data_IF_124065175492
#
_entry.id   IF_124065175492
#
_cell.length_a   1.000
_cell.length_b   1.000
_cell.length_c   1.000
_cell.angle_alpha   90.00
_cell.angle_beta   90.00
_cell.angle_gamma   90.00
#
_symmetry.space_group_name_H-M   'P 1'
#
loop_
_entity.id
_entity.type
_entity.pdbx_description
1 polymer ?
#
# COMPACT_ATOMS: atom_id res chain seq x y z
N UNK A 1 0.27 13.62 -20.17
CA UNK A 1 0.24 12.73 -20.99
C UNK A 1 1.23 11.62 -19.94
N UNK A 2 2.72 12.28 -19.74
CA UNK A 2 3.60 11.58 -18.56
C UNK A 2 2.97 11.12 -17.42
N UNK A 3 1.79 11.31 -16.73
CA UNK A 3 0.91 11.63 -15.84
C UNK A 3 -0.01 10.53 -15.65
N UNK A 4 -0.42 10.37 -16.49
CA UNK A 4 -1.67 9.89 -17.07
C UNK A 4 -1.04 8.32 -17.58
N UNK A 5 0.12 7.80 -17.87
CA UNK A 5 0.64 6.65 -18.33
C UNK A 5 1.05 6.31 -17.49
N UNK A 6 1.29 6.64 -16.10
CA UNK A 6 1.99 6.40 -15.31
C UNK A 6 1.23 5.88 -14.00
N UNK A 7 -0.12 6.70 -13.96
CA UNK A 7 -1.11 5.87 -13.35
C UNK A 7 -2.34 5.00 -13.97
N UNK A 8 -2.26 5.16 -15.19
CA UNK A 8 -2.51 3.45 -16.01
C UNK A 8 -1.67 1.87 -15.74
N UNK A 9 -0.78 2.48 -15.50
CA UNK A 9 0.48 1.26 -15.37
C UNK A 9 0.34 1.04 -13.80
N UNK A 10 0.13 2.26 -12.83
CA UNK A 10 -0.17 2.06 -11.38
C UNK A 10 -1.15 1.10 -11.22
N UNK A 11 -2.47 2.04 -11.60
CA UNK A 11 -3.86 0.64 -11.83
C UNK A 11 -3.78 -0.60 -12.41
N UNK A 12 -3.08 -0.93 -13.31
CA UNK A 12 -3.32 -1.72 -13.95
C UNK A 12 -2.36 -3.01 -12.97
N UNK A 13 -1.39 -2.62 -12.94
CA UNK A 13 -0.42 -3.60 -11.63
C UNK A 13 -1.46 -3.89 -10.14
N UNK A 14 -1.83 -2.64 -9.29
CA UNK A 14 -2.48 -3.00 -8.34
C UNK A 14 -3.95 -3.74 -8.60
N UNK A 15 -4.71 -4.13 -9.75
CA UNK A 15 -5.85 -4.46 -10.33
C UNK A 15 -5.31 -5.53 -10.47
N UNK A 16 -4.11 -6.58 -10.77
CA UNK A 16 -3.61 -7.63 -11.27
C UNK A 16 -3.03 -8.13 -9.88
N UNK A 17 -2.59 -7.97 -8.96
CA UNK A 17 -1.77 -8.32 -7.71
C UNK A 17 -2.96 -8.57 -6.77
N UNK A 18 -4.13 -8.05 -6.49
CA UNK A 18 -4.80 -8.15 -5.56
C UNK A 18 -5.70 -9.56 -5.80
N UNK A 19 -5.93 -9.98 -7.33
CA UNK A 19 -6.85 -11.07 -7.47
C UNK A 19 -6.09 -12.56 -7.31
N UNK A 20 -4.60 -11.81 -7.88
CA UNK A 20 -3.83 -13.02 -7.54
C UNK A 20 -3.05 -14.04 -6.67
N UNK A 21 -3.38 -13.23 -5.62
CA UNK A 21 -3.24 -13.46 -4.00
C UNK A 21 -4.29 -14.10 -3.26
N UNK A 22 -5.74 -13.72 -3.82
CA UNK A 22 -6.82 -14.22 -3.11
C UNK A 22 -6.62 -15.49 -4.08
N UNK A 23 -6.81 -15.77 -5.32
CA UNK A 23 -6.86 -17.10 -6.14
C UNK A 23 -5.24 -17.89 -5.70
N UNK A 24 -4.57 -17.23 -4.94
CA UNK A 24 -3.25 -18.27 -4.60
C UNK A 24 -3.80 -18.88 -3.46
N UNK A 25 -4.43 -18.00 -2.59
CA UNK A 25 -4.67 -18.74 -1.19
C UNK A 25 -5.77 -19.77 -1.36
N UNK A 26 -6.48 -19.57 -2.41
CA UNK A 26 -7.94 -20.47 -2.56
C UNK A 26 -7.14 -21.67 -3.02
N UNK A 27 -6.63 -21.84 -3.92
CA UNK A 27 -5.58 -23.06 -4.50
C UNK A 27 -4.81 -23.76 -3.34
N UNK A 28 -4.54 -23.29 -2.16
CA UNK A 28 -3.93 -23.75 -1.20
C UNK A 28 -4.61 -24.79 -0.44
N UNK A 29 -5.32 -24.38 -0.60
CA UNK A 29 -7.09 -25.21 0.69
C UNK A 29 -7.87 -25.80 -0.13
N UNK A 30 -8.20 -26.88 0.51
CA UNK A 30 -9.25 -27.65 0.16
C UNK A 30 -11.02 -27.05 -0.13
N UNK A 31 -11.59 -27.23 -1.11
CA UNK A 31 -12.74 -26.50 -1.16
C UNK A 31 -13.61 -26.19 -0.07
N UNK A 32 -14.03 -26.89 1.01
CA UNK A 32 -14.71 -26.78 2.11
C UNK A 32 -13.41 -25.42 2.95
N UNK A 33 -12.74 -25.10 2.85
CA UNK A 33 -12.03 -24.55 3.34
C UNK A 33 -12.11 -23.12 2.79
N UNK A 34 -11.65 -22.85 1.92
CA UNK A 34 -12.72 -21.74 0.74
C UNK A 34 -12.54 -20.69 1.09
N UNK A 35 -13.77 -20.18 2.07
CA UNK A 35 -14.09 -19.39 2.53
C UNK A 35 -13.25 -18.97 3.99
N UNK A 36 -12.67 -19.63 4.56
CA UNK A 36 -11.75 -19.38 6.06
C UNK A 36 -10.66 -18.90 4.68
N UNK A 37 -10.05 -19.38 4.02
CA UNK A 37 -8.99 -18.86 3.19
C UNK A 37 -9.15 -17.38 2.52
N UNK A 38 -10.27 -17.24 2.19
CA UNK A 38 -10.35 -16.02 1.85
C UNK A 38 -10.98 -14.81 2.42
N UNK A 39 -11.08 -15.26 3.50
CA UNK A 39 -11.63 -14.20 4.86
C UNK A 39 -10.22 -13.66 5.54
N UNK A 40 -9.68 -14.73 5.78
CA UNK A 40 -7.71 -14.72 6.36
C UNK A 40 -7.17 -13.91 5.60
N UNK A 41 -7.52 -13.90 4.21
CA UNK A 41 -6.55 -13.57 2.89
C UNK A 41 -6.81 -11.77 3.24
N UNK A 42 -8.39 -11.91 3.40
CA UNK A 42 -9.23 -10.21 2.95
C UNK A 42 -8.33 -9.31 4.54
N UNK A 43 -8.77 -10.27 5.58
CA UNK A 43 -7.94 -9.77 6.59
C UNK A 43 -6.77 -9.11 6.94
N UNK A 44 -6.00 -10.11 6.29
CA UNK A 44 -4.61 -9.80 5.75
C UNK A 44 -3.84 -8.29 5.41
N UNK A 45 -5.20 -8.23 4.67
CA UNK A 45 -5.41 -7.23 3.68
C UNK A 45 -5.73 -5.82 4.25
N UNK A 46 -6.67 -6.06 5.08
CA UNK A 46 -7.24 -4.82 6.06
C UNK A 46 -5.87 -4.50 7.02
N UNK A 47 -5.32 -5.62 7.66
CA UNK A 47 -4.65 -5.33 8.71
C UNK A 47 -3.00 -4.85 8.12
N UNK A 48 -2.56 -5.20 6.67
CA UNK A 48 -1.72 -4.83 6.04
C UNK A 48 -1.68 -3.34 5.65
N UNK A 49 -3.55 -3.05 4.74
CA UNK A 49 -3.78 -1.57 4.72
C UNK A 49 -3.43 -0.51 5.66
N UNK A 50 -4.29 -0.95 7.08
CA UNK A 50 -4.31 0.21 8.25
C UNK A 50 -2.57 -0.05 9.05
N UNK A 51 -2.13 -0.48 8.88
CA UNK A 51 -0.36 -0.68 9.14
C UNK A 51 0.27 -0.22 8.22
N UNK A 52 0.57 -0.04 7.46
CA UNK A 52 0.92 0.61 6.12
C UNK A 52 0.39 2.27 5.97
N UNK A 53 -0.58 2.41 6.14
CA UNK A 53 -1.32 3.94 6.60
C UNK A 53 -0.25 4.48 7.67
N UNK A 54 -0.77 3.68 8.89
CA UNK A 54 -0.01 4.46 9.75
C UNK A 54 1.88 4.58 9.41
N UNK A 55 2.25 3.38 8.56
CA UNK A 55 4.00 3.65 8.82
C UNK A 55 4.26 5.18 7.69
N UNK A 56 3.53 4.88 6.79
CA UNK A 56 3.69 5.65 5.67
C UNK A 56 3.59 7.23 6.16
N UNK A 57 2.28 7.59 6.72
CA UNK A 57 1.86 8.94 7.32
C UNK A 57 2.56 9.16 9.03
N UNK A 58 3.26 8.09 9.13
CA UNK A 58 4.56 8.28 10.23
C UNK A 58 5.38 9.08 9.80
N UNK A 59 6.27 8.36 8.19
CA UNK A 59 7.11 9.13 7.66
C UNK A 59 6.64 10.84 7.13
N UNK A 60 5.60 10.39 6.63
CA UNK A 60 5.13 12.04 5.78
C UNK A 60 5.50 12.83 7.12
N UNK A 61 4.64 12.68 8.35
CA UNK A 61 4.52 13.62 9.03
C UNK A 61 5.98 14.01 9.96
N UNK A 62 6.98 12.89 9.94
CA UNK A 62 7.86 13.30 10.64
C UNK A 62 9.13 13.93 9.65
N UNK A 63 8.94 13.50 8.26
CA UNK A 63 9.88 14.10 7.03
C UNK A 63 9.44 15.44 6.98
N UNK A 64 8.09 16.02 6.85
CA UNK A 64 7.28 17.34 7.33
C UNK A 64 7.94 18.04 8.12
N UNK A 65 7.86 17.37 9.39
CA UNK A 65 8.24 17.84 10.36
C UNK A 65 9.81 18.66 10.43
N UNK A 66 10.84 17.94 10.01
CA UNK A 66 11.91 18.08 9.99
C UNK A 66 12.33 19.11 8.55
N UNK A 67 11.55 18.81 7.57
CA UNK A 67 11.25 19.45 6.68
C UNK A 67 11.18 21.35 6.86
N UNK A 68 10.12 21.34 7.34
CA UNK A 68 9.66 22.62 8.22
C UNK A 68 10.49 23.20 9.13
N UNK A 69 10.70 22.56 10.37
CA UNK A 69 12.28 23.01 10.93
C UNK A 69 13.49 23.43 10.52
N UNK A 70 14.11 22.48 8.76
CA UNK A 70 15.09 23.08 8.56
C UNK A 70 14.65 24.45 7.45
N UNK A 71 13.36 24.75 7.04
CA UNK A 71 13.01 25.80 6.04
C UNK A 71 12.85 27.04 6.68
N UNK A 72 12.21 26.86 9.03
CA UNK A 72 12.06 28.17 9.53
C UNK A 72 13.03 27.53 10.64
N UNK A 73 14.25 28.24 10.77
CA UNK A 73 15.39 27.98 11.62
C UNK A 73 15.64 28.55 13.10
N UNK A 74 14.15 29.91 12.91
CA UNK A 74 13.78 30.74 13.95
C UNK A 74 12.76 30.07 14.44
N UNK A 75 11.97 29.23 14.02
CA UNK A 75 10.68 28.60 14.35
C UNK A 75 9.33 28.88 13.33
N UNK A 76 8.67 27.80 13.29
CA UNK A 76 7.79 28.37 12.05
C UNK A 76 6.80 29.50 12.11
N UNK A 77 6.10 30.04 11.89
CA UNK A 77 5.35 30.82 12.05
C UNK A 77 4.28 29.82 13.30
N UNK A 78 3.21 31.30 13.39
CA UNK A 78 1.56 30.75 14.03
C UNK A 78 0.91 29.99 13.55
N UNK A 79 0.45 28.87 13.67
CA UNK A 79 -0.27 28.04 12.54
C UNK A 79 0.09 27.05 11.67
N UNK A 80 1.95 27.47 11.88
CA UNK A 80 2.05 26.50 10.86
C UNK A 80 2.80 24.94 11.57
N UNK A 81 2.29 23.46 11.38
CA UNK A 81 2.51 22.63 11.73
C UNK A 81 2.51 21.50 10.92
N UNK A 82 3.22 20.14 11.16
CA UNK A 82 3.21 18.73 10.09
C UNK A 82 1.39 18.52 10.64
N UNK A 83 1.23 18.40 11.74
CA UNK A 83 -0.21 17.53 11.88
C UNK A 83 -1.55 18.73 11.04
N UNK A 84 -1.31 19.73 11.14
CA UNK A 84 -2.62 20.78 10.91
C UNK A 84 -2.41 20.72 9.24
N UNK A 85 -1.15 20.98 8.84
CA UNK A 85 -0.61 20.90 7.07
C UNK A 85 -1.33 19.43 6.56
N UNK A 86 -1.48 18.32 7.73
CA UNK A 86 -1.72 17.25 7.08
C UNK A 86 -3.29 16.89 6.90
N UNK A 87 -3.58 17.30 8.39
CA UNK A 87 -5.15 17.37 8.85
C UNK A 87 -6.24 18.59 7.65
N UNK A 88 -5.60 19.49 7.35
CA UNK A 88 -5.85 20.43 6.09
C UNK A 88 -5.44 21.56 5.52
N UNK A 89 -5.55 21.19 3.96
CA UNK A 89 -4.78 21.53 2.96
C UNK A 89 -5.18 23.33 2.78
N UNK A 90 -6.41 23.65 3.72
CA UNK A 90 -6.98 25.20 3.52
C UNK A 90 -6.41 25.68 4.31
N UNK A 91 -5.32 25.34 5.50
CA UNK A 91 -4.98 26.27 6.28
C UNK A 91 -3.17 26.73 5.20
N UNK A 92 -3.22 26.23 4.27
CA UNK A 92 -1.88 26.46 3.24
C UNK A 92 -2.34 28.07 2.66
N UNK A 93 -3.59 27.99 2.53
CA UNK A 93 -4.38 29.47 2.04
C UNK A 93 -4.03 30.66 2.93
N UNK A 94 -4.30 29.74 4.20
CA UNK A 94 -4.64 31.24 5.47
C UNK A 94 -2.82 31.40 5.58
N UNK A 95 -2.24 31.26 4.99
CA UNK A 95 -0.63 31.58 5.58
C UNK A 95 -0.09 33.00 4.78
N UNK A 96 0.67 33.66 5.19
CA UNK A 96 1.14 34.69 4.34
C UNK A 96 1.77 34.49 3.53
N UNK A 97 2.23 34.93 2.31
CA UNK A 97 2.61 34.67 1.21
C UNK A 97 3.69 34.43 0.93
N UNK A 98 4.74 35.22 1.90
CA UNK A 98 5.93 34.81 2.63
C UNK A 98 6.42 33.34 3.00
N UNK A 99 5.42 32.84 3.68
CA UNK A 99 5.60 31.45 4.21
C UNK A 99 4.93 30.42 3.32
N UNK A 100 4.42 30.97 2.30
CA UNK A 100 3.39 29.50 1.64
C UNK A 100 4.41 28.82 0.74
N UNK A 101 5.76 29.60 0.19
CA UNK A 101 6.50 28.53 -0.65
C UNK A 101 7.01 27.62 0.19
N UNK A 102 7.94 28.12 1.13
CA UNK A 102 8.59 27.28 2.15
C UNK A 102 7.95 25.65 2.50
N UNK A 103 6.91 26.24 2.67
CA UNK A 103 5.54 25.06 3.39
C UNK A 103 5.58 24.28 2.21
N UNK A 104 5.12 24.12 0.87
CA UNK A 104 4.80 23.86 -0.47
C UNK A 104 5.62 22.98 -0.63
N UNK A 105 6.89 23.71 -0.73
CA UNK A 105 8.36 23.20 -1.06
C UNK A 105 8.85 21.69 -0.10
N UNK A 106 8.64 22.41 1.53
CA UNK A 106 8.62 21.35 2.50
C UNK A 106 7.24 19.99 2.26
N UNK A 107 6.66 20.61 1.94
CA UNK A 107 5.29 19.39 1.93
C UNK A 107 5.90 18.63 0.02
N UNK A 108 5.61 19.19 -0.65
CA UNK A 108 6.41 18.34 -1.50
C UNK A 108 7.61 17.42 -1.58
N UNK A 109 8.11 17.98 -0.54
CA UNK A 109 9.66 16.76 -0.06
C UNK A 109 9.36 15.59 0.58
N UNK A 110 7.91 15.95 1.79
CA UNK A 110 7.80 15.38 2.54
C UNK A 110 6.97 13.83 1.67
N UNK A 111 6.24 14.48 0.86
CA UNK A 111 5.26 13.66 -0.19
C UNK A 111 6.58 12.31 -1.13
N UNK A 112 7.24 13.32 -1.82
CA UNK A 112 8.15 12.77 -2.39
C UNK A 112 9.15 11.61 -1.87
N UNK A 113 9.56 12.05 -0.59
CA UNK A 113 10.72 11.17 0.63
C UNK A 113 9.31 9.81 1.00
N UNK A 114 7.85 10.19 1.38
CA UNK A 114 7.35 9.22 1.78
C UNK A 114 6.71 8.16 0.80
N UNK A 115 6.61 8.65 -0.91
CA UNK A 115 6.34 7.36 -1.86
C UNK A 115 7.77 6.86 -2.04
N UNK A 116 9.25 7.46 -1.73
CA UNK A 116 10.58 6.78 -2.39
C UNK A 116 10.39 6.20 -0.71
N UNK A 117 10.20 5.58 0.10
CA UNK A 117 10.06 4.72 0.96
C UNK A 117 9.62 3.65 0.47
N UNK A 118 8.04 3.83 -0.40
CA UNK A 118 7.70 2.63 -0.88
C UNK A 118 8.68 1.59 -1.69
N UNK A 119 9.26 2.78 -2.58
CA UNK A 119 10.28 1.31 -3.50
C UNK A 119 11.18 0.39 -3.04
N UNK A 120 11.41 0.41 -1.82
CA UNK A 120 12.16 -0.88 -0.72
C UNK A 120 11.02 -1.35 -0.50
N UNK A 121 9.87 -1.37 0.07
CA UNK A 121 8.62 -2.26 0.66
C UNK A 121 8.48 -2.72 -0.57
N UNK A 122 8.06 -2.40 -1.73
CA UNK A 122 7.80 -3.05 -3.08
C UNK A 122 8.76 -3.93 -3.21
N UNK A 123 10.21 -3.79 -3.02
CA UNK A 123 11.05 -4.79 -3.35
C UNK A 123 11.03 -5.77 -2.62
N UNK A 124 10.57 -5.53 -1.29
CA UNK A 124 10.87 -6.25 0.06
C UNK A 124 9.61 -7.27 -0.59
N UNK A 125 8.11 -6.83 -0.70
CA UNK A 125 7.40 -7.71 -1.27
C UNK A 125 7.24 -8.78 -2.56
N UNK A 126 7.88 -7.97 -3.35
CA UNK A 126 8.60 -8.50 -4.59
C UNK A 126 9.28 -9.71 -4.31
N UNK A 127 10.28 -9.51 -3.09
CA UNK A 127 11.32 -10.82 -2.93
C UNK A 127 10.31 -11.36 -2.02
N UNK A 128 9.47 -11.39 -1.26
CA UNK A 128 8.99 -12.32 -0.12
C UNK A 128 8.06 -12.99 -1.57
N UNK A 129 7.23 -12.50 -2.06
CA UNK A 129 6.57 -12.89 -3.63
C UNK A 129 7.36 -14.61 -4.17
N UNK A 130 8.22 -13.74 -4.06
CA UNK A 130 9.19 -15.46 -4.41
C UNK A 130 9.51 -16.26 -3.80
N UNK A 131 9.20 -16.27 -2.73
CA UNK A 131 9.42 -17.88 -1.56
C UNK A 131 8.34 -17.97 -1.59
N UNK A 132 6.87 -17.22 -2.04
CA UNK A 132 5.82 -18.23 -1.68
C UNK A 132 5.69 -19.42 -2.65
N UNK A 133 5.60 -20.77 -2.12
CA UNK A 133 5.63 -21.97 -2.61
C UNK A 133 4.25 -21.64 -3.68
N UNK A 134 4.78 -21.92 -5.07
CA UNK A 134 4.36 -22.69 -6.15
C UNK A 134 2.54 -23.40 -5.58
N UNK A 135 1.85 -23.50 -5.63
CA UNK A 135 0.93 -24.62 -4.96
C UNK A 135 0.12 -24.62 -6.24
N UNK A 136 -0.14 -25.81 -6.59
CA UNK A 136 -0.35 -26.21 -8.16
C UNK A 136 -2.08 -25.80 -7.76
N UNK A 137 -2.82 -25.02 -9.22
CA UNK A 137 -3.79 -25.12 -9.30
C UNK A 137 -4.58 -26.43 -9.27
N UNK A 138 -5.36 -26.48 -8.57
CA UNK A 138 -6.17 -27.40 -8.34
C UNK A 138 -6.70 -28.00 -9.76
N UNK A 139 -6.81 -28.53 -10.79
CA UNK A 139 -6.90 -28.74 -11.61
C UNK A 139 -7.75 -29.47 -12.11
N UNK A 140 -8.45 -29.51 -12.91
CA UNK A 140 -9.87 -30.09 -13.67
C UNK A 140 -9.71 -31.96 -13.73
N UNK A 141 -8.34 -31.86 -13.20
CA UNK A 141 -8.21 -33.54 -13.22
C UNK A 141 -8.01 -34.14 -12.40
N UNK A 142 -8.55 -33.44 -10.78
CA UNK A 142 -8.54 -34.30 -9.30
C UNK A 142 -9.96 -34.43 -9.49
N UNK A 143 -11.14 -33.55 -10.24
CA UNK A 143 -12.33 -33.44 -9.78
C UNK A 143 -12.96 -34.85 -11.18
N UNK A 144 -12.01 -35.32 -11.95
CA UNK A 144 -12.13 -36.61 -12.68
C UNK A 144 -11.65 -37.47 -11.51
N UNK A 145 -10.72 -37.40 -11.05
CA UNK A 145 -9.57 -38.66 -10.24
C UNK A 145 -11.05 -38.98 -8.99
N UNK A 146 -11.35 -38.66 -8.10
CA UNK A 146 -12.48 -38.72 -6.95
C UNK A 146 -13.97 -39.48 -7.99
N UNK A 147 -14.26 -38.84 -9.11
CA UNK A 147 -15.13 -39.28 -9.49
C UNK A 147 -14.92 -41.14 -10.19
N UNK A 148 -13.79 -40.84 -10.40
CA UNK A 148 -13.66 -42.61 -11.54
C UNK A 148 -13.08 -43.23 -9.91
N UNK A 149 -13.29 -43.46 -9.26
CA UNK A 149 -12.76 -44.15 -8.04
C UNK A 149 -14.40 -44.99 -7.46
N UNK A 150 -14.59 -46.49 -8.03
CA UNK A 150 -15.51 -47.30 -7.52
C UNK A 150 -15.76 -47.58 -5.95
N UNK A 151 -16.82 -47.14 -5.33
CA UNK A 151 -17.25 -47.63 -4.19
C UNK A 151 -16.79 -49.43 -3.83
N UNK A 152 -16.19 -49.57 -2.72
CA UNK A 152 -15.60 -51.09 -2.81
C UNK A 152 -17.39 -51.90 -2.62
N UNK A 153 -17.31 -53.06 -3.03
CA UNK A 153 -18.48 -53.66 -3.27
C UNK A 153 -18.91 -54.66 -1.78
#
# INVERSE_FOLDING_TARGET
MYYSLAMLLLGYGFGNTTQVLVLAAQNAVERKDIGVATSTATFMRQMGGTFGIAVFGSILVGTLTTSLAAAFPTGPPAGVSADRLTGSPAVIQQLPDVARIPVIDSFIHAIQTTFTWAIPVLIAAFILSLFLKEIRLAGRDDVVATAEEPAPA
#
